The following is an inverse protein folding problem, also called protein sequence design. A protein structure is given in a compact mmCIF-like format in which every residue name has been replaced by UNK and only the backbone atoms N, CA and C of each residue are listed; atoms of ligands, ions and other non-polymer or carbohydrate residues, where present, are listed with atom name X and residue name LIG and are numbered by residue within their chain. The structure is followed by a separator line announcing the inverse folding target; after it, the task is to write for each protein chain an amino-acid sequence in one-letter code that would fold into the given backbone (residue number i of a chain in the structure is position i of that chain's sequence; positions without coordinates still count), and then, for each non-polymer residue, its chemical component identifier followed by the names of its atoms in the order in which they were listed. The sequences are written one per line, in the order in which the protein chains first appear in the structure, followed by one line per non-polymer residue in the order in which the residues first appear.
data_IF_517353072698
#
_entry.id   IF_517353072698
#
_cell.length_a   1.000
_cell.length_b   1.000
_cell.length_c   1.000
_cell.angle_alpha   90.00
_cell.angle_beta   90.00
_cell.angle_gamma   90.00
#
_symmetry.space_group_name_H-M   'P 1'
#
loop_
_entity.id
_entity.type
_entity.pdbx_description
1 polymer ?
#
# COMPACT_ATOMS: atom_id res chain seq x y z
N UNK A 1 -8.08 1.04 -5.61
CA UNK A 1 -8.10 -0.11 -5.51
C UNK A 1 -7.04 -0.89 -5.76
N UNK A 2 -6.75 -1.98 -4.62
CA UNK A 2 -5.88 -3.12 -4.80
C UNK A 2 -6.05 -3.62 -6.04
N UNK A 3 -5.09 -4.09 -6.98
CA UNK A 3 -5.78 -4.59 -8.11
C UNK A 3 -6.23 -6.07 -8.01
N UNK A 4 -6.93 -6.50 -8.85
CA UNK A 4 -7.14 -8.58 -8.82
C UNK A 4 -6.14 -9.08 -8.94
N UNK A 5 -4.61 -8.72 -9.28
CA UNK A 5 -3.83 -9.60 -9.16
C UNK A 5 -3.10 -9.28 -8.32
N UNK A 6 -2.75 -8.38 -7.04
CA UNK A 6 -2.24 -7.90 -6.19
C UNK A 6 -2.82 -9.03 -5.13
N UNK A 7 -4.51 -8.61 -5.07
CA UNK A 7 -5.56 -10.00 -4.25
C UNK A 7 -5.32 -11.19 -4.70
N UNK A 8 -4.91 -11.63 -5.52
CA UNK A 8 -4.69 -12.93 -5.55
C UNK A 8 -3.37 -13.32 -5.75
N UNK A 9 -2.06 -12.41 -5.91
CA UNK A 9 -0.92 -12.69 -5.32
C UNK A 9 -0.61 -13.20 -4.40
N UNK A 10 -1.07 -11.85 -3.28
CA UNK A 10 -1.37 -12.05 -2.16
C UNK A 10 -2.33 -13.62 -1.30
N UNK A 11 -3.37 -13.72 -1.40
CA UNK A 11 -3.98 -15.41 -1.64
C UNK A 11 -2.97 -16.26 -1.94
N UNK A 12 -2.30 -16.39 -3.39
CA UNK A 12 -1.56 -17.46 -3.52
C UNK A 12 -0.28 -17.93 -2.91
N UNK A 13 0.06 -16.60 -2.49
CA UNK A 13 1.71 -16.49 -0.93
C UNK A 13 0.86 -17.00 0.09
N UNK A 14 -0.37 -16.65 0.46
CA UNK A 14 -1.11 -16.98 1.85
C UNK A 14 -1.11 -18.67 1.97
N UNK A 15 -1.58 -18.67 0.42
CA UNK A 15 -2.37 -20.36 -0.04
C UNK A 15 -0.53 -21.04 0.50
N UNK A 16 0.48 -19.97 -0.25
CA UNK A 16 1.72 -21.55 -0.24
C UNK A 16 2.52 -21.36 1.77
N UNK A 17 2.39 -19.82 1.98
CA UNK A 17 2.99 -20.80 4.01
C UNK A 17 1.90 -21.46 4.20
N UNK A 18 0.71 -21.37 3.93
CA UNK A 18 -0.25 -22.05 4.56
C UNK A 18 -0.08 -24.06 4.25
N UNK A 19 0.00 -24.37 3.28
CA UNK A 19 0.57 -25.28 2.49
C UNK A 19 2.00 -25.98 2.96
N UNK A 20 2.70 -25.15 3.56
CA UNK A 20 4.35 -25.41 4.02
C UNK A 20 4.22 -25.40 5.49
N UNK A 21 3.42 -24.89 5.88
CA UNK A 21 2.98 -25.21 7.74
C UNK A 21 2.51 -26.78 7.34
N UNK A 22 1.55 -26.62 7.21
CA UNK A 22 1.06 -28.09 6.69
C UNK A 22 1.96 -29.21 6.35
N UNK A 23 2.44 -29.16 5.47
CA UNK A 23 3.68 -30.00 4.63
C UNK A 23 4.50 -30.15 5.66
N UNK A 24 5.39 -29.43 6.64
CA UNK A 24 6.51 -29.64 8.15
C UNK A 24 5.13 -30.56 9.30
N UNK A 25 4.19 -29.97 9.16
CA UNK A 25 3.10 -31.02 10.23
C UNK A 25 2.85 -32.24 10.08
N UNK A 26 2.67 -32.09 8.40
CA UNK A 26 2.64 -33.50 7.80
C UNK A 26 3.92 -34.80 7.84
N UNK A 27 4.74 -34.05 7.78
CA UNK A 27 6.42 -34.50 7.87
C UNK A 27 6.95 -35.12 9.08
N UNK A 28 6.35 -33.98 9.90
CA UNK A 28 6.74 -34.63 11.49
C UNK A 28 5.91 -35.46 12.01
N UNK A 29 4.85 -35.97 11.68
CA UNK A 29 3.68 -37.18 11.68
C UNK A 29 4.58 -38.21 11.04
N UNK A 30 4.90 -37.96 9.55
CA UNK A 30 5.56 -39.17 9.35
C UNK A 30 6.86 -39.62 9.58
N UNK A 31 7.45 -38.98 9.91
CA UNK A 31 9.11 -39.10 10.67
C UNK A 31 8.42 -39.80 12.02
N UNK A 32 7.49 -39.51 13.09
CA UNK A 32 6.98 -39.93 14.42
C UNK A 32 6.86 -41.47 13.60
N UNK A 33 5.90 -41.29 13.06
CA UNK A 33 4.96 -43.03 12.71
C UNK A 33 6.65 -44.05 12.06
N UNK A 34 7.23 -43.34 11.51
CA UNK A 34 8.44 -43.69 10.94
C UNK A 34 9.48 -44.43 12.04
N UNK A 35 9.69 -43.47 12.96
CA UNK A 35 9.97 -43.87 14.30
C UNK A 35 9.69 -45.18 14.73
N UNK A 36 8.57 -45.39 15.07
CA UNK A 36 7.88 -46.54 15.62
C UNK A 36 7.86 -47.78 14.95
N UNK A 37 8.85 -47.71 14.22
CA UNK A 37 9.32 -49.05 13.12
C UNK A 37 10.23 -49.99 14.04
N UNK A 38 9.71 -51.47 13.33
CA UNK A 38 10.54 -52.44 14.37
C UNK A 38 11.79 -52.74 13.38
N UNK A 39 11.58 -52.02 12.52
CA UNK A 39 13.08 -52.58 11.46
C UNK A 39 14.24 -51.45 12.03
N UNK A 40 14.04 -50.19 12.30
CA UNK A 40 14.82 -49.19 12.72
C UNK A 40 15.30 -49.65 13.76
N UNK A 41 16.98 -49.47 13.77
CA UNK A 41 17.58 -49.41 15.70
C UNK A 41 17.13 -47.94 16.34
N UNK A 42 17.66 -48.40 17.48
CA UNK A 42 17.18 -47.24 18.30
C UNK A 42 17.77 -45.80 18.33
N UNK A 43 18.94 -46.07 17.82
CA UNK A 43 19.54 -44.49 17.30
C UNK A 43 19.03 -44.18 16.49
N UNK A 44 18.93 -45.00 15.17
CA UNK A 44 17.94 -44.39 13.84
C UNK A 44 16.46 -43.65 14.26
N UNK A 45 15.91 -44.38 15.03
CA UNK A 45 14.41 -44.04 15.86
C UNK A 45 14.65 -42.92 16.45
N UNK A 46 15.94 -42.54 17.28
CA UNK A 46 16.31 -41.00 18.00
C UNK A 46 16.13 -40.07 16.80
N UNK A 47 16.92 -40.27 15.70
CA UNK A 47 17.08 -39.44 14.96
C UNK A 47 15.99 -39.23 14.59
N UNK A 48 14.80 -40.27 13.38
CA UNK A 48 13.86 -39.80 13.42
C UNK A 48 13.12 -38.59 14.06
N UNK A 49 12.68 -39.20 15.83
CA UNK A 49 11.90 -38.58 16.46
C UNK A 49 12.84 -36.91 16.15
N UNK A 50 14.11 -36.71 16.58
CA UNK A 50 14.94 -35.68 16.39
C UNK A 50 14.42 -34.75 15.34
N UNK A 51 14.30 -35.49 14.54
CA UNK A 51 13.82 -34.52 12.87
C UNK A 51 12.59 -34.09 12.67
N UNK A 52 11.44 -35.22 13.60
CA UNK A 52 10.36 -34.69 13.46
C UNK A 52 10.22 -33.50 14.91
N UNK A 53 10.76 -33.36 15.71
CA UNK A 53 10.21 -32.33 16.68
C UNK A 53 11.06 -30.88 15.54
N UNK A 54 12.02 -31.04 15.14
CA UNK A 54 12.69 -29.93 14.41
C UNK A 54 11.82 -29.45 13.41
N UNK A 55 11.14 -29.92 12.49
CA UNK A 55 9.87 -29.69 11.67
C UNK A 55 8.58 -29.24 12.38
N UNK A 56 8.31 -29.72 13.64
CA UNK A 56 7.51 -28.70 14.60
C UNK A 56 7.61 -27.44 14.59
N UNK A 57 9.32 -27.34 15.40
CA UNK A 57 9.25 -26.27 15.82
C UNK A 57 9.65 -24.82 14.40
N UNK A 58 10.05 -25.57 13.43
CA UNK A 58 9.93 -24.90 12.67
C UNK A 58 8.24 -24.34 11.88
N UNK A 59 7.60 -25.52 11.82
CA UNK A 59 6.17 -24.81 11.58
C UNK A 59 5.73 -23.70 12.45
N UNK A 60 6.24 -24.05 14.09
CA UNK A 60 5.47 -22.60 14.97
C UNK A 60 6.32 -21.53 14.54
N UNK A 61 7.62 -21.55 13.97
CA UNK A 61 8.20 -20.19 14.11
C UNK A 61 7.57 -19.80 12.68
N UNK A 62 7.12 -20.90 11.56
CA UNK A 62 7.13 -19.93 10.16
C UNK A 62 5.43 -19.64 10.62
N UNK A 63 4.16 -20.23 11.74
CA UNK A 63 2.94 -19.24 11.93
C UNK A 63 3.27 -18.46 12.72
N UNK A 64 4.15 -18.55 13.59
CA UNK A 64 4.54 -16.99 14.52
C UNK A 64 4.90 -15.79 13.48
N UNK A 65 5.67 -16.16 13.17
CA UNK A 65 6.25 -15.00 11.80
C UNK A 65 5.57 -14.73 10.99
N UNK A 66 4.31 -15.13 10.19
CA UNK A 66 3.54 -14.98 9.68
C UNK A 66 2.34 -14.22 10.19
N UNK A 67 1.89 -14.59 11.28
CA UNK A 67 1.06 -13.94 12.49
C UNK A 67 1.67 -12.31 12.82
N UNK A 68 3.11 -12.63 12.75
CA UNK A 68 3.93 -10.71 13.25
C UNK A 68 4.35 -9.88 11.85
N UNK A 69 4.32 -10.66 11.06
CA UNK A 69 3.93 -9.87 9.46
C UNK A 69 2.63 -9.64 9.08
N UNK A 70 1.51 -9.92 9.28
CA UNK A 70 0.31 -9.53 9.36
C UNK A 70 -0.19 -8.75 10.00
N UNK A 71 0.32 -8.68 11.79
CA UNK A 71 -0.33 -7.46 12.34
C UNK A 71 0.74 -6.35 12.43
N UNK A 72 2.03 -6.22 11.55
CA UNK A 72 2.62 -5.54 10.74
C UNK A 72 1.88 -4.42 10.01
N UNK A 73 1.49 -5.48 8.72
CA UNK A 73 0.97 -4.78 7.44
C UNK A 73 -0.44 -4.12 7.96
N UNK A 74 -1.46 -4.63 8.76
CA UNK A 74 -2.11 -4.37 9.76
C UNK A 74 -2.26 -2.98 10.46
N UNK A 75 -1.31 -2.50 10.99
CA UNK A 75 -0.77 -1.50 11.74
C UNK A 75 -0.52 -0.19 10.68
N UNK A 76 0.41 -1.21 9.90
CA UNK A 76 1.04 0.14 8.43
C UNK A 76 -0.37 0.05 7.72
N UNK A 77 -1.13 -0.36 7.23
CA UNK A 77 -2.42 0.50 7.06
C UNK A 77 -3.32 1.33 7.58
N UNK A 78 -3.52 0.83 8.60
CA UNK A 78 -4.39 2.05 10.01
C UNK A 78 -3.53 3.08 10.07
N UNK A 79 -2.14 3.13 10.18
CA UNK A 79 -1.23 4.24 9.82
C UNK A 79 -1.59 4.92 8.71
N UNK A 80 -1.14 4.10 7.28
CA UNK A 80 -1.75 5.14 6.09
C UNK A 80 -2.69 5.22 6.11
N UNK A 81 -3.96 5.08 6.53
CA UNK A 81 -5.61 5.34 6.34
C UNK A 81 -5.74 6.87 7.76
N UNK A 82 -5.12 6.59 8.49
CA UNK A 82 -5.10 7.69 9.85
C UNK A 82 -4.07 8.92 8.66
N UNK A 83 -3.07 8.70 8.27
CA UNK A 83 -2.71 9.75 7.35
C UNK A 83 -3.51 10.25 6.61
N UNK A 84 -4.21 9.35 5.95
CA UNK A 84 -4.55 9.75 4.42
C UNK A 84 -6.02 10.64 4.29
N UNK A 85 -6.70 10.27 5.63
CA UNK A 85 -8.11 11.09 6.98
C UNK A 85 -7.32 12.19 7.39
N UNK A 86 -6.18 12.50 7.67
CA UNK A 86 -5.72 13.91 7.92
C UNK A 86 -5.14 14.76 6.14
N UNK A 87 -5.17 13.93 6.05
CA UNK A 87 -4.57 14.86 4.32
C UNK A 87 -5.84 15.00 3.59
N UNK A 88 -6.90 14.83 3.69
CA UNK A 88 -8.28 14.71 3.41
C UNK A 88 -8.81 16.32 4.23
N UNK A 89 -7.80 17.04 4.87
CA UNK A 89 -8.24 18.06 5.72
C UNK A 89 -8.87 18.80 4.77
N UNK A 90 -10.13 19.80 5.34
CA UNK A 90 -9.93 21.06 4.41
C UNK A 90 -9.15 22.04 3.92
N UNK A 91 -8.33 22.39 3.95
CA UNK A 91 -6.89 22.84 3.04
C UNK A 91 -6.87 21.49 2.09
N UNK A 92 -6.22 20.90 1.66
CA UNK A 92 -6.41 20.11 -0.18
C UNK A 92 -7.56 19.79 -0.12
N UNK A 93 -8.45 19.48 0.25
CA UNK A 93 -9.78 19.45 -0.45
C UNK A 93 -10.35 20.92 -0.90
N UNK A 94 -9.73 21.86 -0.33
CA UNK A 94 -9.78 23.80 -1.02
C UNK A 94 -9.30 23.84 -2.08
N UNK A 95 -8.29 23.10 -2.35
CA UNK A 95 -7.43 23.48 -4.34
C UNK A 95 -8.43 23.69 -4.77
N UNK A 96 -8.11 24.62 -5.36
CA UNK A 96 -8.41 25.17 -7.09
C UNK A 96 -8.72 23.51 -7.76
N UNK A 97 -9.13 23.60 -9.07
CA UNK A 97 -8.96 22.58 -10.25
C UNK A 97 -7.36 22.64 -10.65
N UNK A 98 -6.82 23.65 -10.85
CA UNK A 98 -5.37 24.01 -11.44
C UNK A 98 -4.11 23.54 -10.37
N UNK A 99 -4.60 23.88 -9.20
CA UNK A 99 -3.79 23.76 -7.31
C UNK A 99 -4.02 21.81 -7.84
N UNK A 100 -5.08 21.52 -7.99
CA UNK A 100 -5.30 19.72 -7.88
C UNK A 100 -4.37 18.85 -8.84
N UNK A 101 -4.39 19.81 -10.07
CA UNK A 101 -3.78 19.37 -11.34
C UNK A 101 -1.86 19.73 -11.37
N UNK A 102 -1.68 20.69 -10.55
CA UNK A 102 -0.33 21.23 -9.77
C UNK A 102 0.07 19.97 -9.25
N UNK A 103 -0.28 20.04 -8.35
CA UNK A 103 -0.35 18.50 -7.18
C UNK A 103 -0.27 17.36 -7.29
N UNK A 104 -1.16 16.37 -8.54
CA UNK A 104 -0.87 15.20 -9.49
C UNK A 104 -0.01 15.46 -10.14
N UNK A 105 0.74 16.33 -11.17
CA UNK A 105 1.52 16.47 -11.54
C UNK A 105 2.98 16.53 -10.87
N UNK A 106 3.28 16.45 -9.84
CA UNK A 106 4.01 16.59 -8.81
C UNK A 106 4.58 15.21 -8.40
N UNK A 107 3.04 14.60 -8.02
CA UNK A 107 2.99 13.02 -7.49
C UNK A 107 3.52 11.87 -8.78
N UNK A 108 2.86 12.50 -9.57
CA UNK A 108 3.10 11.58 -11.32
C UNK A 108 3.28 12.25 -12.33
N UNK A 109 4.35 13.24 -12.70
CA UNK A 109 4.77 13.95 -14.06
C UNK A 109 4.00 13.56 -15.02
N UNK A 110 3.96 12.21 -15.64
CA UNK A 110 3.71 11.46 -16.65
C UNK A 110 2.28 11.21 -17.10
N UNK A 111 1.61 11.14 -15.55
CA UNK A 111 0.08 10.58 -15.91
C UNK A 111 -0.80 11.57 -16.64
N UNK A 112 -0.75 13.24 -16.46
CA UNK A 112 -1.69 13.88 -17.18
C UNK A 112 -1.01 14.30 -18.83
N UNK A 113 -0.10 14.11 -19.11
CA UNK A 113 0.04 14.38 -20.29
C UNK A 113 -0.02 13.20 -21.10
N UNK A 114 -0.32 11.79 -20.95
CA UNK A 114 -0.47 10.63 -21.16
C UNK A 114 -1.88 10.52 -21.48
N UNK A 115 -2.95 10.94 -20.78
CA UNK A 115 -4.44 11.09 -20.84
C UNK A 115 -4.63 11.92 -22.18
N UNK A 116 -5.97 12.23 -22.97
CA UNK A 116 -6.17 12.06 -24.41
C UNK A 116 -7.27 13.28 -23.85
N UNK A 117 -6.40 14.36 -23.05
CA UNK A 117 -7.22 15.53 -22.48
C UNK A 117 -8.75 15.88 -23.01
N UNK A 118 -10.02 16.16 -22.37
CA UNK A 118 -11.18 16.26 -22.61
C UNK A 118 -12.05 16.50 -21.56
N UNK A 119 -13.33 17.26 -21.67
CA UNK A 119 -13.77 17.66 -20.43
C UNK A 119 -14.42 16.20 -19.41
N UNK A 120 -14.71 15.07 -19.93
CA UNK A 120 -14.81 13.70 -19.43
C UNK A 120 -13.47 13.50 -18.45
N UNK A 121 -12.31 14.05 -19.00
CA UNK A 121 -11.29 13.41 -18.25
C UNK A 121 -10.57 13.79 -17.19
N UNK A 122 -11.03 15.59 -17.56
CA UNK A 122 -10.74 16.47 -16.26
C UNK A 122 -11.60 16.28 -15.08
N UNK A 123 -13.09 16.05 -15.14
CA UNK A 123 -14.24 15.56 -14.14
C UNK A 123 -13.02 14.40 -13.35
N UNK A 124 -12.65 13.68 -13.97
CA UNK A 124 -11.87 12.23 -13.65
C UNK A 124 -10.87 12.79 -12.98
N UNK A 125 -9.80 13.34 -13.95
CA UNK A 125 -8.86 14.06 -13.07
C UNK A 125 -8.66 14.80 -11.58
N UNK A 126 -9.64 15.98 -11.30
CA UNK A 126 -9.49 16.69 -10.11
C UNK A 126 -10.43 16.13 -9.13
N UNK A 127 -11.15 15.08 -9.55
CA UNK A 127 -11.58 14.22 -8.48
C UNK A 127 -10.86 12.91 -8.53
N UNK A 128 -11.35 11.92 -8.86
CA UNK A 128 -10.68 10.71 -8.73
C UNK A 128 -8.88 10.32 -8.59
N UNK A 129 -8.11 11.00 -9.71
CA UNK A 129 -6.83 11.13 -9.48
C UNK A 129 -6.26 12.09 -8.94
N UNK A 130 -6.73 12.63 -8.05
CA UNK A 130 -6.25 13.49 -7.07
C UNK A 130 -6.42 12.80 -5.93
N UNK A 131 -7.61 12.04 -5.63
CA UNK A 131 -7.93 11.06 -4.48
C UNK A 131 -6.70 10.35 -4.68
N UNK A 132 -6.55 9.73 -5.89
CA UNK A 132 -5.29 8.49 -5.85
C UNK A 132 -3.95 9.04 -5.29
N UNK A 133 -3.33 10.19 -6.04
CA UNK A 133 -1.88 11.24 -5.71
C UNK A 133 -2.46 11.00 -4.04
N UNK A 134 -3.40 11.60 -3.43
CA UNK A 134 -3.37 11.39 -1.95
C UNK A 134 -3.15 10.70 -1.13
N UNK A 135 -3.63 9.23 -1.78
CA UNK A 135 -3.26 8.01 -0.89
C UNK A 135 -1.49 7.30 -1.03
N UNK A 136 -0.99 7.95 -2.72
CA UNK A 136 0.20 7.75 -2.83
C UNK A 136 0.72 8.63 -1.91
N UNK A 137 0.76 9.82 -1.80
CA UNK A 137 1.65 10.69 -0.93
C UNK A 137 1.39 10.25 0.66
N UNK A 138 0.49 10.04 1.10
CA UNK A 138 -0.08 8.83 2.40
C UNK A 138 0.66 7.58 2.38
N UNK A 139 0.88 6.94 1.53
CA UNK A 139 1.84 5.26 1.79
C UNK A 139 3.15 6.18 1.85
N UNK A 140 3.98 6.61 0.69
CA UNK A 140 5.21 7.76 1.27
C UNK A 140 5.43 8.09 2.22
N UNK A 141 4.63 8.87 3.09
CA UNK A 141 4.86 10.02 4.74
C UNK A 141 4.66 8.49 5.35
N UNK A 142 3.79 7.53 5.28
CA UNK A 142 3.91 6.29 6.53
C UNK A 142 5.41 5.94 6.26
N UNK A 143 6.14 5.75 5.10
CA UNK A 143 7.39 5.09 4.90
C UNK A 143 8.28 5.74 5.45
N UNK A 144 8.21 7.04 5.07
CA UNK A 144 9.19 8.18 6.01
C UNK A 144 9.15 8.84 6.98
N UNK A 145 8.20 8.51 8.06
CA UNK A 145 7.57 9.36 8.93
C UNK A 145 7.22 8.16 10.24
N UNK A 146 7.76 6.78 9.88
CA UNK A 146 7.67 6.39 11.49
C UNK A 146 7.48 6.78 12.97
N UNK A 147 8.28 7.58 13.04
CA UNK A 147 8.65 8.00 14.74
C UNK A 147 7.82 9.39 14.88
N UNK A 148 7.23 9.72 13.80
CA UNK A 148 6.02 11.14 13.51
C UNK A 148 4.44 10.41 13.99
N UNK A 149 3.62 11.43 14.55
CA UNK A 149 2.48 10.81 14.79
C UNK A 149 1.80 11.56 13.21
N UNK A 150 0.67 10.58 13.12
CA UNK A 150 0.20 10.54 11.15
C UNK A 150 -0.40 12.02 10.97
N UNK A 151 -1.09 12.46 12.17
CA UNK A 151 -0.81 14.17 11.99
C UNK A 151 -0.50 15.22 11.77
N UNK A 152 0.68 14.85 12.93
CA UNK A 152 1.50 15.76 12.68
C UNK A 152 2.60 15.95 10.87
N UNK A 153 3.01 14.36 10.28
CA UNK A 153 3.18 14.36 9.19
C UNK A 153 2.54 14.91 7.89
N UNK A 154 1.45 14.36 8.41
CA UNK A 154 0.12 15.08 7.60
C UNK A 154 0.27 16.59 7.34
N UNK A 155 0.00 17.22 8.66
CA UNK A 155 0.29 18.87 8.81
C UNK A 155 1.75 19.43 8.60
N UNK A 156 2.57 18.54 7.80
CA UNK A 156 4.13 19.00 7.49
C UNK A 156 3.84 18.91 6.36
N UNK A 157 3.44 17.66 6.10
CA UNK A 157 3.08 17.89 4.12
C UNK A 157 2.51 18.49 3.44
N UNK A 158 1.11 18.99 4.44
CA UNK A 158 0.23 20.11 3.95
C UNK A 158 1.07 21.42 3.86
N UNK A 159 1.37 22.02 4.66
CA UNK A 159 2.11 23.27 4.65
C UNK A 159 3.44 23.11 3.66
N UNK A 160 3.90 22.50 3.74
CA UNK A 160 5.45 22.26 2.64
C UNK A 160 5.00 22.25 1.80
N UNK A 161 3.93 21.72 0.77
CA UNK A 161 2.99 21.31 -0.25
C UNK A 161 1.96 22.62 -0.57
N UNK A 162 1.55 23.44 0.31
CA UNK A 162 1.09 24.91 -0.27
C UNK A 162 2.14 26.19 -0.25
N UNK A 163 3.02 25.85 0.56
CA UNK A 163 4.07 26.64 0.41
C UNK A 163 5.12 26.15 -0.79
N UNK A 164 4.70 25.52 -1.61
CA UNK A 164 5.41 24.97 -3.01
C UNK A 164 4.80 25.49 -3.51
N UNK A 165 3.54 25.86 -3.77
CA UNK A 165 2.34 25.88 -4.90
C UNK A 165 2.59 26.26 -6.18
N UNK A 166 3.45 27.62 -5.84
CA UNK A 166 3.13 28.69 -6.84
C UNK A 166 4.95 28.08 -7.68
N UNK A 167 5.80 26.84 -7.08
CA UNK A 167 6.58 26.80 -8.04
C UNK A 167 6.22 25.10 -8.81
N UNK A 168 5.06 24.83 -7.98
CA UNK A 168 4.34 23.23 -8.75
C UNK A 168 3.53 23.72 -10.05
N UNK A 169 2.95 25.25 -9.68
CA UNK A 169 1.82 25.83 -10.89
C UNK A 169 2.76 25.96 -11.80
N UNK A 170 3.94 26.60 -11.81
CA UNK A 170 5.14 26.86 -13.39
C UNK A 170 5.23 25.23 -13.43
N UNK A 171 6.04 24.31 -12.80
CA UNK A 171 6.13 23.28 -13.17
C UNK A 171 5.30 22.50 -14.22
N UNK A 172 4.01 22.65 -13.99
CA UNK A 172 2.50 22.24 -14.31
C UNK A 172 2.17 22.74 -15.44
N UNK A 173 2.90 24.12 -15.67
CA UNK A 173 2.02 25.24 -16.70
C UNK A 173 1.58 24.79 -18.10
N UNK A 174 2.32 23.97 -18.97
CA UNK A 174 2.31 23.38 -20.07
C UNK A 174 1.34 22.76 -20.21
N UNK A 175 1.11 21.64 -18.66
CA UNK A 175 0.06 20.60 -18.45
C UNK A 175 -1.37 21.79 -18.54
N UNK A 176 -1.24 22.67 -17.59
CA UNK A 176 -2.33 23.69 -17.70
C UNK A 176 -2.91 24.41 -18.66
N UNK A 177 -2.04 24.72 -19.65
CA UNK A 177 -2.71 25.42 -21.07
C UNK A 177 -3.28 24.14 -21.77
N UNK A 178 -3.14 23.14 -21.58
CA UNK A 178 -3.37 22.16 -22.12
C UNK A 178 -5.57 21.71 -22.01
N UNK A 179 -5.29 22.08 -20.75
CA UNK A 179 -6.58 21.38 -19.44
C UNK A 179 -7.27 22.85 -19.94
N UNK A 180 -7.18 24.11 -19.68
CA UNK A 180 -7.14 25.17 -19.40
C UNK A 180 -8.72 25.36 -20.54
N UNK A 181 -8.68 25.10 -21.45
CA UNK A 181 -9.83 25.18 -22.37
C UNK A 181 -11.13 24.55 -22.24
N UNK A 182 -10.72 23.18 -20.87
CA UNK A 182 -12.22 22.37 -20.78
C UNK A 182 -12.54 22.64 -18.99
N UNK A 183 -11.76 23.31 -18.67
CA UNK A 183 -11.87 24.05 -17.06
C UNK A 183 -12.38 24.84 -17.00
N UNK A 184 -13.44 25.35 -18.05
CA UNK A 184 -14.35 26.37 -18.13
C UNK A 184 -15.18 26.54 -17.44
N UNK A 185 -14.81 27.56 -16.12
CA UNK A 185 -15.77 28.82 -14.96
C UNK A 185 -17.06 28.02 -15.05
N UNK A 186 -17.36 27.72 -13.49
CA UNK A 186 -18.01 27.68 -12.37
C UNK A 186 -18.32 29.07 -12.04
N UNK A 187 -17.53 29.91 -12.74
CA UNK A 187 -17.64 31.96 -12.51
C UNK A 187 -18.54 32.50 -13.37
N UNK A 188 -19.89 31.48 -13.89
CA UNK A 188 -20.96 32.02 -14.28
C UNK A 188 -22.29 31.24 -14.47
N UNK A 189 -22.23 30.97 -13.07
CA UNK A 189 -23.79 30.28 -12.58
C UNK A 189 -24.70 31.05 -11.61
N UNK A 190 -24.29 32.25 -11.44
CA UNK A 190 -25.04 33.23 -10.61
C UNK A 190 -24.79 34.51 -11.24
N UNK A 191 -25.87 34.79 -12.25
CA UNK A 191 -26.51 36.29 -13.22
C UNK A 191 -27.90 36.16 -13.16
#
# INVERSE_FOLDING_TARGET
MKSAQEIVHTLTRALDHRSRITGLKQLASQLRETAKSEILSPEESAAFFRCGGLAEEMAERMDKAAHLKAERLERDQERIDAILDALRGKELCSLSAEQRIAFIHRASPMLIPSLQINELVIEHVVGEVFDHSLRDAAEELALRSGSVSPSEAARTFINETLDQMPALMRAAASVLDQVRPFMGSTAGAEA
#
